data_IF_826823816624
#
_entry.id   IF_826823816624
#
_cell.length_a   1.000
_cell.length_b   1.000
_cell.length_c   1.000
_cell.angle_alpha   90.00
_cell.angle_beta   90.00
_cell.angle_gamma   90.00
#
_symmetry.space_group_name_H-M   'P 1'
#
loop_
_entity.id
_entity.type
_entity.pdbx_description
1 polymer ?
#
# COMPACT_ATOMS: atom_id res chain seq x y z
N UNK A 1 8.39 15.61 10.25
CA UNK A 1 6.81 14.87 10.42
C UNK A 1 5.87 15.62 9.31
N UNK A 2 5.59 17.05 9.71
CA UNK A 2 4.54 17.93 9.15
C UNK A 2 4.70 17.70 7.55
N UNK A 3 5.45 17.51 6.87
CA UNK A 3 5.84 17.01 5.52
C UNK A 3 5.11 15.17 5.33
N UNK A 4 5.03 14.07 6.01
CA UNK A 4 4.67 13.36 5.69
C UNK A 4 3.13 13.07 5.74
N UNK A 5 3.02 13.68 7.24
CA UNK A 5 1.46 14.22 7.25
C UNK A 5 0.28 15.01 6.12
N UNK A 6 1.32 16.15 5.43
CA UNK A 6 0.74 16.88 4.50
C UNK A 6 0.56 15.58 2.85
N UNK A 7 1.66 14.92 3.06
CA UNK A 7 1.55 13.90 1.41
C UNK A 7 0.30 13.11 1.37
N UNK A 8 0.34 12.41 2.43
CA UNK A 8 -1.02 11.62 3.03
C UNK A 8 -2.44 11.95 2.80
N UNK A 9 -2.42 13.36 3.46
CA UNK A 9 -3.63 14.57 3.12
C UNK A 9 -3.74 14.88 1.97
N UNK A 10 -2.98 15.03 1.29
CA UNK A 10 -3.10 15.70 0.10
C UNK A 10 -3.58 14.31 -1.11
N UNK A 11 -2.85 12.96 -1.14
CA UNK A 11 -3.41 11.62 -1.47
C UNK A 11 -4.67 11.45 -1.06
N UNK A 12 -5.05 11.40 0.11
CA UNK A 12 -6.59 11.03 0.26
C UNK A 12 -7.02 12.28 -0.47
N UNK A 13 -7.16 13.06 -0.16
CA UNK A 13 -7.75 14.02 -0.88
C UNK A 13 -7.69 14.43 -2.48
N UNK A 14 -7.10 13.99 -3.43
CA UNK A 14 -6.70 13.68 -4.53
C UNK A 14 -7.47 11.95 -4.62
N UNK A 15 -7.36 10.86 -4.07
CA UNK A 15 -8.64 9.76 -4.10
C UNK A 15 -9.75 10.08 -3.79
N UNK A 16 -10.18 10.76 -3.32
CA UNK A 16 -11.53 11.12 -2.90
C UNK A 16 -12.02 12.02 -3.68
N UNK A 17 -11.62 12.80 -4.32
CA UNK A 17 -11.88 13.61 -5.31
C UNK A 17 -11.80 13.03 -7.19
N UNK A 18 -11.03 12.02 -7.03
CA UNK A 18 -11.49 11.08 -8.06
C UNK A 18 -12.48 10.17 -8.55
N UNK A 19 -12.51 9.57 -7.07
CA UNK A 19 -14.14 9.02 -7.01
C UNK A 19 -15.40 10.07 -6.89
N UNK A 20 -15.16 11.38 -7.02
CA UNK A 20 -16.10 12.32 -6.85
C UNK A 20 -16.91 12.84 -5.39
N UNK A 21 -16.54 12.36 -4.65
CA UNK A 21 -16.62 12.18 -3.10
C UNK A 21 -16.44 13.33 -2.79
N UNK A 22 -17.15 14.07 -1.68
CA UNK A 22 -17.16 14.94 -0.70
C UNK A 22 -16.98 14.76 0.51
N UNK A 23 -16.20 15.76 1.47
CA UNK A 23 -15.58 14.75 2.67
C UNK A 23 -16.67 14.49 3.31
N UNK A 24 -17.93 15.31 3.25
CA UNK A 24 -18.73 14.28 3.72
C UNK A 24 -19.28 13.09 3.40
N UNK A 25 -19.05 12.80 2.30
CA UNK A 25 -19.62 11.52 1.63
C UNK A 25 -18.43 10.47 1.81
N UNK A 26 -16.85 10.73 2.11
CA UNK A 26 -16.11 10.17 2.56
C UNK A 26 -16.36 9.74 3.83
N UNK A 27 -16.25 10.54 5.01
CA UNK A 27 -16.42 10.92 6.21
C UNK A 27 -17.77 9.47 6.13
N UNK A 28 -18.87 9.41 5.82
CA UNK A 28 -19.66 8.92 6.26
C UNK A 28 -19.56 7.09 5.35
N UNK A 29 -19.06 7.07 4.26
CA UNK A 29 -18.44 5.91 3.79
C UNK A 29 -17.19 5.01 4.72
N UNK A 30 -16.73 5.72 5.34
CA UNK A 30 -15.66 5.22 6.40
C UNK A 30 -16.00 5.46 7.77
N UNK A 31 -17.31 5.66 8.13
CA UNK A 31 -17.81 5.86 9.11
C UNK A 31 -16.62 6.65 10.52
N UNK A 32 -16.58 7.61 9.67
CA UNK A 32 -15.86 8.93 10.22
C UNK A 32 -16.51 10.32 10.68
N UNK A 33 -16.06 11.32 11.34
CA UNK A 33 -16.55 12.40 11.38
C UNK A 33 -16.12 13.38 10.04
N UNK A 34 -16.86 14.08 9.81
CA UNK A 34 -16.38 15.03 8.58
C UNK A 34 -15.26 16.39 8.73
N UNK A 35 -15.37 16.60 9.83
CA UNK A 35 -14.62 17.64 10.06
C UNK A 35 -13.06 16.66 10.35
N UNK A 36 -13.27 15.19 11.16
CA UNK A 36 -12.03 14.84 11.15
C UNK A 36 -11.11 14.24 10.13
N UNK A 37 -12.01 14.01 8.77
CA UNK A 37 -11.53 13.77 7.52
C UNK A 37 -10.87 15.25 7.15
N UNK A 38 -11.44 16.48 7.21
CA UNK A 38 -11.05 17.69 6.72
C UNK A 38 -10.00 18.09 7.46
N UNK A 39 -9.48 17.79 8.88
CA UNK A 39 -7.74 17.69 9.39
C UNK A 39 -6.76 17.15 8.56
N UNK A 40 -7.69 15.54 8.66
CA UNK A 40 -6.12 15.25 8.01
C UNK A 40 -6.29 15.36 6.81
N UNK A 41 -6.79 16.30 5.79
CA UNK A 41 -6.52 16.28 4.19
C UNK A 41 -5.63 17.60 4.33
N UNK A 42 -5.58 18.53 5.59
CA UNK A 42 -5.02 19.44 5.78
C UNK A 42 -3.64 19.38 6.66
N UNK A 43 -3.64 17.72 6.67
CA UNK A 43 -2.29 17.39 7.76
C UNK A 43 -2.16 17.99 8.91
N UNK A 44 -3.30 18.11 9.38
CA UNK A 44 -4.09 19.23 10.47
C UNK A 44 -3.47 18.01 12.24
N UNK A 45 -4.11 16.73 11.27
CA UNK A 45 -3.99 16.04 12.38
C UNK A 45 -3.63 14.20 11.64
N UNK A 46 -2.60 13.73 12.56
CA UNK A 46 -2.33 12.39 12.25
C UNK A 46 -3.58 11.49 12.65
N UNK A 47 -3.76 10.81 11.42
CA UNK A 47 -5.00 9.43 11.43
C UNK A 47 -4.07 8.45 12.27
N UNK A 48 -4.73 7.20 12.57
CA UNK A 48 -4.65 5.90 12.81
C UNK A 48 -4.75 5.02 12.03
N UNK A 49 -3.57 3.86 12.06
CA UNK A 49 -3.93 3.02 10.95
C UNK A 49 -5.25 2.46 11.11
N UNK A 50 -6.04 2.41 12.21
CA UNK A 50 -7.62 1.77 11.84
C UNK A 50 -8.62 2.97 11.05
N UNK A 51 -8.32 4.13 11.20
CA UNK A 51 -8.65 5.53 10.08
C UNK A 51 -8.51 4.83 9.01
N UNK A 52 -7.07 5.32 8.89
CA UNK A 52 -6.29 4.38 7.54
C UNK A 52 -6.82 3.22 6.88
N UNK A 53 -7.39 2.56 7.17
CA UNK A 53 -8.00 1.26 7.01
C UNK A 53 -9.49 1.65 6.50
N UNK A 54 -10.18 2.26 7.48
CA UNK A 54 -11.81 2.61 6.98
C UNK A 54 -11.41 3.33 5.65
N UNK A 55 -10.70 4.31 5.25
CA UNK A 55 -10.74 5.49 4.68
C UNK A 55 -9.95 4.67 3.33
N UNK A 56 -9.59 3.25 3.22
CA UNK A 56 -8.90 2.66 2.26
C UNK A 56 -9.71 2.16 1.48
N UNK A 57 -10.66 1.06 2.78
CA UNK A 57 -12.07 1.00 2.01
C UNK A 57 -12.84 1.10 1.76
N UNK A 58 -13.10 2.95 2.27
CA UNK A 58 -14.26 3.34 1.23
C UNK A 58 -13.72 4.18 0.08
N UNK A 59 -12.33 4.24 -0.01
CA UNK A 59 -11.82 4.30 -1.51
C UNK A 59 -11.49 3.24 -2.04
N UNK A 60 -11.91 1.89 -2.08
CA UNK A 60 -11.95 0.52 -2.71
C UNK A 60 -10.44 0.47 -2.81
N UNK A 61 -9.77 0.74 -2.04
CA UNK A 61 -7.83 0.42 -2.33
C UNK A 61 -7.28 -0.68 -1.21
N UNK A 62 -6.59 -1.06 -1.45
CA UNK A 62 -5.62 -1.33 -0.09
C UNK A 62 -4.31 -0.86 0.44
N UNK A 63 -4.12 -1.30 1.56
CA UNK A 63 -3.08 -0.15 1.83
C UNK A 63 -1.37 -0.29 1.45
N UNK A 64 -1.63 -1.62 0.72
CA UNK A 64 -0.32 -1.60 0.19
C UNK A 64 -0.33 -0.86 -1.04
N UNK A 65 -1.41 -1.01 -1.58
CA UNK A 65 -1.62 0.21 -2.92
C UNK A 65 -1.70 1.78 -2.63
N UNK A 66 -2.09 2.00 -1.45
CA UNK A 66 -2.22 3.33 -0.34
C UNK A 66 -0.81 4.05 -0.20
N UNK A 67 0.29 2.98 0.29
CA UNK A 67 1.57 3.30 0.79
C UNK A 67 2.34 3.35 -0.57
N UNK A 68 2.18 2.50 -1.52
CA UNK A 68 2.95 2.39 -2.69
C UNK A 68 2.83 3.79 -3.49
N UNK A 69 1.69 4.25 -3.53
CA UNK A 69 1.54 5.58 -3.80
C UNK A 69 1.85 7.07 -3.03
N UNK A 70 1.95 7.15 -1.68
CA UNK A 70 2.73 7.64 -0.63
C UNK A 70 3.87 7.84 -0.73
N UNK A 71 4.75 6.86 -0.55
CA UNK A 71 6.16 6.46 -1.04
C UNK A 71 6.34 5.54 -2.25
N UNK A 72 5.91 5.60 -3.45
CA UNK A 72 6.25 4.85 -4.67
C UNK A 72 7.83 4.61 -4.14
N UNK A 73 8.43 2.95 -4.02
CA UNK A 73 9.38 2.53 -3.68
C UNK A 73 10.42 3.36 -4.33
N UNK A 74 10.91 3.87 -3.29
CA UNK A 74 12.34 4.29 -4.30
C UNK A 74 13.78 3.43 -4.49
N UNK A 75 13.46 2.72 -3.77
CA UNK A 75 14.30 1.27 -4.20
C UNK A 75 13.34 -0.12 -4.02
N UNK A 76 13.32 -0.32 -5.31
CA UNK A 76 13.25 -1.78 -6.36
C UNK A 76 13.96 -2.24 -7.51
N UNK A 77 14.13 -1.04 -8.22
CA UNK A 77 14.08 -0.74 -9.60
C UNK A 77 15.02 -2.46 -10.03
N UNK A 78 15.82 -2.14 -8.99
CA UNK A 78 17.48 -3.23 -8.99
C UNK A 78 17.32 -4.57 -8.09
N UNK A 79 16.13 -4.59 -7.54
CA UNK A 79 16.25 -5.87 -6.57
C UNK A 79 15.72 -7.25 -7.12
N UNK A 80 16.66 -8.05 -6.92
CA UNK A 80 16.75 -9.79 -7.76
C UNK A 80 15.05 -9.93 -7.56
N UNK A 81 14.94 -9.87 -5.70
CA UNK A 81 14.21 -10.55 -5.18
C UNK A 81 12.49 -10.10 -5.58
N UNK A 82 12.63 -8.82 -5.83
CA UNK A 82 11.34 -8.69 -6.13
C UNK A 82 11.10 -9.28 -7.79
N UNK A 83 12.09 -8.90 -8.84
CA UNK A 83 12.29 -9.75 -10.39
C UNK A 83 11.56 -10.72 -10.26
N UNK A 84 12.13 -11.57 -9.01
CA UNK A 84 11.38 -13.20 -8.64
C UNK A 84 10.06 -13.69 -8.43
N UNK A 85 10.00 -12.54 -7.26
CA UNK A 85 8.59 -12.51 -7.48
C UNK A 85 7.52 -12.37 -7.78
N UNK A 86 7.87 -10.98 -8.86
CA UNK A 86 7.18 -11.16 -10.07
C UNK A 86 6.69 -11.76 -10.93
N UNK A 87 8.27 -12.77 -11.52
CA UNK A 87 7.98 -13.82 -12.21
C UNK A 87 7.14 -14.79 -11.89
N UNK A 88 7.09 -15.10 -10.67
CA UNK A 88 6.35 -16.05 -10.06
C UNK A 88 4.44 -15.94 -9.62
N UNK A 89 4.45 -14.75 -9.25
CA UNK A 89 2.94 -14.85 -8.60
C UNK A 89 2.23 -15.04 -9.56
N UNK A 90 2.20 -15.27 -10.62
CA UNK A 90 0.87 -15.57 -11.58
C UNK A 90 0.88 -16.69 -12.28
N UNK A 91 1.81 -17.77 -11.66
CA UNK A 91 2.42 -19.31 -11.89
C UNK A 91 1.17 -20.00 -11.08
N UNK A 92 0.68 -20.92 -11.44
CA UNK A 92 0.48 -22.27 -10.35
C UNK A 92 1.05 -22.19 -9.51
N UNK A 93 0.81 -23.12 -8.54
CA UNK A 93 0.76 -23.52 -7.06
C UNK A 93 2.70 -24.38 -7.31
N UNK A 94 2.03 -25.37 -8.21
CA UNK A 94 2.74 -26.89 -8.81
C UNK A 94 4.13 -25.90 -8.87
N UNK A 95 3.77 -24.92 -10.34
CA UNK A 95 5.08 -24.40 -10.87
C UNK A 95 5.91 -23.36 -9.67
N UNK A 96 5.15 -22.75 -8.79
CA UNK A 96 5.96 -22.20 -7.60
C UNK A 96 6.58 -23.27 -6.63
N UNK A 97 6.19 -24.50 -6.62
CA UNK A 97 6.83 -25.25 -5.49
C UNK A 97 7.83 -26.64 -6.57
N UNK A 98 8.07 -26.45 -7.56
CA UNK A 98 9.20 -26.88 -8.37
C UNK A 98 10.51 -26.08 -8.23
N UNK A 99 10.41 -24.57 -8.37
CA UNK A 99 11.15 -23.50 -8.13
C UNK A 99 11.42 -23.42 -6.85
N UNK A 100 10.60 -23.41 -5.38
CA UNK A 100 10.73 -23.25 -4.57
C UNK A 100 12.22 -24.68 -4.46
N UNK A 101 11.67 -25.76 -4.77
CA UNK A 101 12.59 -27.10 -4.36
C UNK A 101 13.84 -26.73 -5.45
N UNK A 102 14.05 -26.17 -6.48
CA UNK A 102 15.30 -26.13 -6.65
C UNK A 102 16.21 -24.54 -6.52
N UNK A 103 15.30 -23.87 -6.19
CA UNK A 103 15.79 -22.77 -5.23
C UNK A 103 16.44 -22.89 -4.00
N UNK A 104 15.64 -23.79 -3.19
CA UNK A 104 16.21 -24.37 -1.85
C UNK A 104 17.58 -25.69 -2.00
N UNK A 105 17.61 -26.27 -3.62
CA UNK A 105 18.95 -27.44 -3.56
C UNK A 105 19.74 -26.65 -3.79
N UNK A 106 19.67 -24.92 -4.33
CA UNK A 106 20.61 -23.78 -5.01
C UNK A 106 21.47 -23.95 -3.71
N UNK A 107 20.55 -23.33 -3.07
CA UNK A 107 21.23 -22.76 -1.59
C UNK A 107 21.78 -23.37 -0.91
N UNK A 108 21.34 -24.76 -0.50
CA UNK A 108 22.38 -25.56 0.10
C UNK A 108 23.45 -26.30 -0.70
N UNK A 109 23.71 -25.42 -1.73
CA UNK A 109 25.01 -26.03 -2.36
C UNK A 109 26.03 -24.75 -2.40
N UNK A 110 25.28 -23.33 -2.21
CA UNK A 110 26.41 -22.54 -1.55
C UNK A 110 26.44 -22.44 -0.23
N UNK A 111 26.00 -23.27 0.82
CA UNK A 111 26.31 -23.38 2.55
C UNK A 111 27.30 -24.09 2.30
N UNK A 112 27.08 -25.20 1.39
CA UNK A 112 28.56 -25.98 1.78
C UNK A 112 30.03 -25.75 1.56
N UNK A 113 30.35 -24.33 0.51
CA UNK A 113 31.58 -23.53 0.54
C UNK A 113 31.99 -22.82 2.23
#
# INVERSE_FOLDING_TARGET
MEDLARRIGDLIRQLRKNKGFTQEDLADQASLHETYIGKIERGEKNLSLESLVKISKAMDISLGEFFNMVEPNIENTNNVLYELIDLLKDRSLEEQTDFLTITKTFTKMLDRK
#
